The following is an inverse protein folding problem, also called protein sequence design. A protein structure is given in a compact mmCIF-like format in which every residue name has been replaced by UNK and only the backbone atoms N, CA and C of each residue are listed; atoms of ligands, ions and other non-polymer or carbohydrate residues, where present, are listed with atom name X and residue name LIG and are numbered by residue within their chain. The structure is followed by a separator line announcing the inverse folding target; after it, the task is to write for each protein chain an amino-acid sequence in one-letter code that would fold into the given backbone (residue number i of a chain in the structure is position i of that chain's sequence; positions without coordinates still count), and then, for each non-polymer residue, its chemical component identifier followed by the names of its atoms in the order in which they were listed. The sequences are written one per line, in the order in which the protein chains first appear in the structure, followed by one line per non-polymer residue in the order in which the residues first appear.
data_IF_182412241510
#
_entry.id   IF_182412241510
#
_cell.length_a   1.000
_cell.length_b   1.000
_cell.length_c   1.000
_cell.angle_alpha   90.00
_cell.angle_beta   90.00
_cell.angle_gamma   90.00
#
_symmetry.space_group_name_H-M   'P 1'
#
loop_
_entity.id
_entity.type
_entity.pdbx_description
1 polymer ?
#
# COMPACT_ATOMS: atom_id res chain seq x y z
N UNK A 1 4.47 -39.35 -1.44
CA UNK A 1 2.88 -39.36 -1.60
C UNK A 1 2.25 -39.99 -3.04
N UNK A 2 2.48 -39.62 -4.09
CA UNK A 2 2.30 -39.82 -4.89
C UNK A 2 2.28 -41.25 -5.48
N UNK A 3 3.46 -42.10 -5.34
CA UNK A 3 3.82 -43.23 -5.60
C UNK A 3 2.89 -44.15 -4.93
N UNK A 4 2.44 -43.75 -3.91
CA UNK A 4 1.47 -45.00 -2.92
C UNK A 4 -0.39 -44.73 -3.20
N UNK A 5 -0.95 -43.42 -3.90
CA UNK A 5 -1.92 -42.71 -3.73
C UNK A 5 -2.63 -43.21 -5.15
N UNK A 6 -1.68 -43.62 -6.43
CA UNK A 6 -2.47 -43.58 -7.77
C UNK A 6 -2.39 -42.93 -8.29
N UNK A 7 -2.63 -42.83 -9.94
CA UNK A 7 -3.07 -41.73 -10.67
C UNK A 7 -4.02 -40.62 -10.72
N UNK A 8 -5.45 -41.01 -9.78
CA UNK A 8 -6.83 -40.18 -9.96
C UNK A 8 -6.05 -39.30 -8.70
N UNK A 9 -4.75 -38.60 -7.67
CA UNK A 9 -4.75 -37.76 -7.23
C UNK A 9 -4.07 -36.79 -7.80
N UNK A 10 -3.14 -37.09 -8.88
CA UNK A 10 -2.57 -35.95 -9.67
C UNK A 10 -3.67 -35.12 -10.16
N UNK A 11 -4.93 -35.11 -10.15
CA UNK A 11 -6.26 -34.46 -10.93
C UNK A 11 -6.74 -33.46 -9.68
N UNK A 12 -6.17 -34.01 -8.62
CA UNK A 12 -6.45 -33.36 -6.69
C UNK A 12 -5.42 -31.88 -6.91
N UNK A 13 -4.18 -32.53 -6.97
CA UNK A 13 -3.16 -31.89 -7.06
C UNK A 13 -2.80 -30.65 -7.97
N UNK A 14 -3.92 -31.26 -9.31
CA UNK A 14 -3.49 -30.21 -9.77
C UNK A 14 -4.34 -28.90 -9.65
N UNK A 15 -5.58 -29.38 -9.10
CA UNK A 15 -6.62 -28.27 -8.96
C UNK A 15 -6.20 -27.72 -7.75
N UNK A 16 -5.77 -27.84 -6.35
CA UNK A 16 -5.45 -27.29 -5.25
C UNK A 16 -4.11 -26.50 -5.42
N UNK A 17 -2.91 -26.66 -6.55
CA UNK A 17 -2.42 -26.31 -7.31
C UNK A 17 -2.55 -24.36 -7.61
N UNK A 18 -3.43 -25.55 -9.15
CA UNK A 18 -4.40 -24.02 -9.67
C UNK A 18 -5.05 -23.04 -8.92
N UNK A 19 -5.92 -23.36 -7.87
CA UNK A 19 -6.83 -22.51 -7.13
C UNK A 19 -6.04 -22.22 -6.02
N UNK A 20 -5.31 -22.89 -5.44
CA UNK A 20 -4.46 -22.47 -4.29
C UNK A 20 -3.38 -20.93 -4.97
N UNK A 21 -2.80 -21.42 -5.89
CA UNK A 21 -2.26 -20.68 -6.25
C UNK A 21 -2.86 -18.99 -7.04
N UNK A 22 -3.90 -19.34 -7.42
CA UNK A 22 -4.42 -18.31 -8.29
C UNK A 22 -5.36 -17.35 -6.65
N UNK A 23 -5.93 -18.11 -5.44
CA UNK A 23 -6.16 -17.91 -4.49
C UNK A 23 -5.04 -16.93 -3.72
N UNK A 24 -3.73 -17.29 -3.74
CA UNK A 24 -2.45 -16.29 -3.26
C UNK A 24 -1.92 -15.35 -4.10
N UNK A 25 -2.38 -15.51 -5.34
CA UNK A 25 -1.41 -14.24 -5.97
C UNK A 25 -2.66 -12.89 -5.95
N UNK A 26 -3.84 -13.57 -5.86
CA UNK A 26 -4.89 -12.45 -5.80
C UNK A 26 -4.69 -12.14 -4.25
N UNK A 27 -4.91 -12.62 -3.30
CA UNK A 27 -4.40 -11.77 -2.01
C UNK A 27 -3.23 -11.23 -1.61
N UNK A 28 -2.43 -11.77 -2.54
CA UNK A 28 -1.20 -11.03 -2.65
C UNK A 28 -0.98 -9.22 -3.04
N UNK A 29 -1.92 -9.21 -4.20
CA UNK A 29 -2.06 -8.14 -5.19
C UNK A 29 -3.44 -7.25 -4.28
N UNK A 30 -4.39 -7.99 -3.28
CA UNK A 30 -5.43 -7.13 -2.83
C UNK A 30 -3.92 -6.28 -1.55
N UNK A 31 -3.24 -7.36 -1.11
CA UNK A 31 -2.77 -6.59 0.35
C UNK A 31 -1.32 -5.50 -0.35
N UNK A 32 -0.71 -5.62 -1.51
CA UNK A 32 -0.17 -4.59 -2.27
C UNK A 32 -0.65 -3.73 -2.11
N UNK A 33 -1.73 -3.40 -3.38
CA UNK A 33 -2.50 -2.36 -3.73
C UNK A 33 -2.97 -1.78 -2.38
N UNK A 34 -3.77 -2.57 -1.47
CA UNK A 34 -3.78 -1.69 -0.25
C UNK A 34 -2.76 -0.68 0.43
N UNK A 35 -1.86 -1.55 0.69
CA UNK A 35 -0.36 -1.16 1.56
C UNK A 35 0.19 0.01 0.10
N UNK A 36 -0.14 0.11 -1.16
CA UNK A 36 0.28 1.09 -2.00
C UNK A 36 -0.52 2.29 -1.92
N UNK A 37 -2.07 2.33 -1.69
CA UNK A 37 -3.22 3.27 -1.23
C UNK A 37 -2.88 4.26 -0.15
N UNK A 38 -2.52 3.03 0.93
CA UNK A 38 -2.66 3.89 1.94
C UNK A 38 -0.98 4.54 2.02
N UNK A 39 -0.28 4.23 1.66
CA UNK A 39 1.28 4.76 1.41
C UNK A 39 1.77 6.15 0.99
N UNK A 40 0.73 6.16 -0.02
CA UNK A 40 0.47 7.10 -1.10
C UNK A 40 -0.55 8.44 -0.53
N UNK A 41 -1.43 7.73 0.34
CA UNK A 41 -2.83 8.75 0.88
C UNK A 41 -1.56 9.43 1.88
N UNK A 42 -0.83 8.42 3.00
CA UNK A 42 0.11 9.27 4.22
C UNK A 42 1.09 10.18 2.98
N UNK A 43 1.81 10.24 2.23
CA UNK A 43 2.53 10.81 2.10
C UNK A 43 1.92 12.38 1.57
N UNK A 44 0.55 12.44 0.93
CA UNK A 44 -0.20 13.64 0.35
C UNK A 44 -0.46 14.18 1.51
N UNK A 45 -1.02 13.49 2.46
CA UNK A 45 -1.67 13.96 3.52
C UNK A 45 0.23 14.74 4.48
N UNK A 46 0.83 14.18 4.75
CA UNK A 46 2.04 14.96 5.13
C UNK A 46 2.73 16.27 4.38
N UNK A 47 2.77 15.90 3.03
CA UNK A 47 2.85 16.71 2.07
C UNK A 47 1.77 18.11 2.55
N UNK A 48 0.87 17.77 2.08
CA UNK A 48 -0.50 18.98 2.21
C UNK A 48 0.50 19.57 3.89
N UNK A 49 0.39 18.81 4.99
CA UNK A 49 0.41 19.55 6.24
C UNK A 49 1.64 20.68 6.59
N UNK A 50 3.26 19.92 5.99
CA UNK A 50 4.05 20.70 5.71
C UNK A 50 3.95 21.80 4.72
N UNK A 51 3.01 21.97 3.61
CA UNK A 51 3.30 23.13 2.75
C UNK A 51 2.16 24.10 3.45
N UNK A 52 1.39 23.28 4.48
CA UNK A 52 0.49 24.47 5.67
C UNK A 52 1.04 25.38 6.48
N UNK A 53 2.01 24.69 7.27
CA UNK A 53 3.21 25.08 8.15
C UNK A 53 3.97 25.77 7.81
N UNK A 54 4.58 25.53 6.61
CA UNK A 54 5.71 26.71 6.00
C UNK A 54 4.79 27.84 5.46
N UNK A 55 3.67 27.99 4.88
CA UNK A 55 2.68 28.63 4.67
C UNK A 55 2.72 29.75 6.00
N UNK A 56 2.38 29.05 7.12
CA UNK A 56 1.77 29.77 8.47
C UNK A 56 3.47 30.07 8.51
N UNK A 57 4.18 29.94 8.74
CA UNK A 57 5.37 30.49 9.16
C UNK A 57 5.75 31.85 8.58
N UNK A 58 5.45 31.56 6.91
CA UNK A 58 5.74 32.56 5.86
C UNK A 58 5.17 33.94 6.54
N UNK A 59 3.69 33.81 6.18
CA UNK A 59 3.08 34.73 7.10
C UNK A 59 3.29 35.19 8.12
N UNK A 60 3.86 34.31 9.34
CA UNK A 60 3.99 34.70 10.47
C UNK A 60 5.54 36.05 10.72
N UNK A 61 6.57 35.53 9.54
CA UNK A 61 7.90 36.52 8.88
C UNK A 61 7.27 37.69 8.30
N UNK A 62 6.82 37.83 7.56
CA UNK A 62 5.82 38.82 6.33
C UNK A 62 5.20 39.84 7.92
N UNK A 63 4.30 38.91 8.65
CA UNK A 63 3.85 40.28 9.94
C UNK A 63 5.11 40.57 10.41
N UNK A 64 6.02 39.89 11.29
CA UNK A 64 6.90 40.46 11.76
C UNK A 64 7.55 41.70 11.53
N UNK A 65 8.27 41.26 10.12
CA UNK A 65 8.68 42.51 9.24
C UNK A 65 7.90 43.68 9.08
N UNK A 66 6.80 43.80 8.98
CA UNK A 66 5.74 44.95 9.07
C UNK A 66 5.86 45.84 10.59
N UNK A 67 6.09 44.71 11.39
CA UNK A 67 5.71 45.54 12.76
C UNK A 67 7.14 45.69 13.34
N UNK A 68 8.47 45.54 12.41
CA UNK A 68 9.41 46.44 12.67
C UNK A 68 9.81 47.36 11.76
N UNK A 69 8.96 47.88 10.65
CA UNK A 69 9.33 49.18 9.91
C UNK A 69 8.34 50.06 10.84
#
# INVERSE_FOLDING_TARGET
TLRAAGKTYMIFFVLVIFLGSFYLINLILAVVAMAYEEQNQATLEEAEQKEAEFQQMLEQLKKQQEAAQ
#
